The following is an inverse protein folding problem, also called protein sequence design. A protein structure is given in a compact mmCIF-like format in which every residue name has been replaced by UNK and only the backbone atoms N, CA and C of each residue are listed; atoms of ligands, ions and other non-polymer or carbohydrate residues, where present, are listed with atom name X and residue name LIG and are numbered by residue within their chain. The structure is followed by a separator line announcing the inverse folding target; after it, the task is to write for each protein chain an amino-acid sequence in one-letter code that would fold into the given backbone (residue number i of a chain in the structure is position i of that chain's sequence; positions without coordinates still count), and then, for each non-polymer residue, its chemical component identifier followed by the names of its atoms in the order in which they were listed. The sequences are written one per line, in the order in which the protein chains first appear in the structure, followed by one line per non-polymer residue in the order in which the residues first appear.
data_IF_958253200241
#
_entry.id   IF_958253200241
#
_cell.length_a   1.000
_cell.length_b   1.000
_cell.length_c   1.000
_cell.angle_alpha   90.00
_cell.angle_beta   90.00
_cell.angle_gamma   90.00
#
_symmetry.space_group_name_H-M   'P 1'
#
loop_
_entity.id
_entity.type
_entity.pdbx_description
1 polymer ?
#
# COMPACT_ATOMS: atom_id res chain seq x y z
N UNK A 1 9.16 5.18 -6.60
CA UNK A 1 7.86 3.47 -6.11
C UNK A 1 9.07 2.60 -5.40
N UNK A 2 8.95 2.94 -4.44
CA UNK A 2 9.69 1.57 -3.46
C UNK A 2 8.42 0.55 -2.50
N UNK A 3 8.76 -0.56 -2.93
CA UNK A 3 7.28 -1.52 -2.59
C UNK A 3 7.91 -2.95 -1.48
N UNK A 4 7.54 -2.85 -0.22
CA UNK A 4 7.84 -3.99 0.60
C UNK A 4 6.51 -4.79 0.82
N UNK A 5 7.12 -5.85 1.08
CA UNK A 5 6.02 -7.44 0.63
C UNK A 5 6.22 -8.60 1.51
N UNK A 6 5.65 -8.45 2.72
CA UNK A 6 5.70 -9.49 3.46
C UNK A 6 5.05 -10.98 3.03
N UNK A 7 5.20 -12.21 3.87
CA UNK A 7 4.93 -13.45 3.41
C UNK A 7 3.34 -13.14 2.82
N UNK A 8 2.55 -13.42 2.07
CA UNK A 8 1.06 -13.05 1.62
C UNK A 8 0.78 -14.12 0.35
N UNK A 9 1.32 -15.25 0.57
CA UNK A 9 0.92 -16.79 -0.30
C UNK A 9 0.04 -16.98 0.94
N UNK A 10 -1.52 -17.29 -0.01
CA UNK A 10 -2.73 -17.66 0.20
C UNK A 10 -3.12 -17.14 1.55
N UNK A 11 -2.88 -15.73 1.44
CA UNK A 11 -3.49 -15.02 2.59
C UNK A 11 -4.76 -13.99 2.20
N UNK A 12 -5.44 -14.02 2.95
CA UNK A 12 -7.11 -12.43 2.42
C UNK A 12 -6.52 -11.78 3.28
N UNK A 13 -7.38 -10.41 2.33
CA UNK A 13 -7.46 -9.19 3.33
C UNK A 13 -6.57 -8.51 3.35
N UNK A 14 -5.48 -8.79 2.77
CA UNK A 14 -4.17 -8.26 3.01
C UNK A 14 -3.65 -6.51 2.89
N UNK A 15 -3.99 -6.39 3.81
CA UNK A 15 -3.83 -4.72 4.02
C UNK A 15 -2.71 -4.11 3.19
N UNK A 16 -2.90 -3.35 2.63
CA UNK A 16 -2.44 -1.78 1.43
C UNK A 16 -1.92 -0.77 1.93
N UNK A 17 -0.77 -0.25 2.25
CA UNK A 17 -0.47 0.76 3.35
C UNK A 17 0.40 1.42 2.24
N UNK A 18 0.39 3.48 2.14
CA UNK A 18 0.97 4.14 2.00
C UNK A 18 1.59 4.31 2.89
N UNK A 19 2.97 4.30 2.79
CA UNK A 19 3.97 5.03 3.57
C UNK A 19 5.30 6.30 2.69
N UNK A 20 5.46 6.62 3.34
CA UNK A 20 6.84 7.57 3.13
C UNK A 20 8.49 6.29 3.13
N UNK A 21 8.72 6.62 1.70
CA UNK A 21 9.67 5.69 1.44
C UNK A 21 10.78 5.64 2.45
N UNK A 22 11.15 7.02 3.30
CA UNK A 22 11.96 6.55 4.51
C UNK A 22 11.50 5.88 5.44
N UNK A 23 10.12 5.67 5.52
CA UNK A 23 9.88 5.00 7.04
C UNK A 23 9.23 3.85 6.22
N UNK A 24 9.59 3.42 5.09
CA UNK A 24 9.15 2.20 4.46
C UNK A 24 9.95 0.63 5.38
N UNK A 25 11.02 0.92 5.74
CA UNK A 25 12.01 0.21 6.15
C UNK A 25 11.91 0.18 7.89
N UNK A 26 11.63 1.10 8.32
CA UNK A 26 11.17 1.44 9.89
C UNK A 26 9.62 0.84 9.67
N UNK A 27 8.61 0.83 9.34
CA UNK A 27 7.58 0.15 9.30
C UNK A 27 7.65 -1.08 9.12
N UNK A 28 8.43 -1.54 7.69
CA UNK A 28 8.36 -2.86 7.43
C UNK A 28 9.60 -3.79 8.98
N UNK A 29 9.95 -3.16 9.10
CA UNK A 29 10.81 -3.74 10.31
C UNK A 29 10.09 -4.32 11.69
N UNK A 30 8.80 -3.32 11.73
CA UNK A 30 8.04 -3.25 12.86
C UNK A 30 6.63 -4.18 12.30
N UNK A 31 6.69 -4.98 11.30
CA UNK A 31 5.23 -5.45 11.12
C UNK A 31 5.97 -6.86 11.29
N UNK A 32 5.74 -7.72 12.98
CA UNK A 32 6.14 -8.87 13.09
C UNK A 32 5.02 -9.93 12.17
N UNK A 33 3.45 -9.61 12.15
CA UNK A 33 2.47 -10.60 12.19
C UNK A 33 1.27 -9.20 12.07
N UNK A 34 0.56 -9.01 11.17
CA UNK A 34 -0.14 -10.01 9.74
C UNK A 34 0.78 -9.54 8.66
N UNK A 35 0.55 -10.79 7.34
CA UNK A 35 1.16 -9.69 6.39
C UNK A 35 0.25 -8.57 5.81
N UNK A 36 1.42 -7.86 5.22
CA UNK A 36 0.74 -6.48 4.31
C UNK A 36 1.75 -5.97 3.52
N UNK A 37 1.13 -5.16 2.46
CA UNK A 37 1.93 -4.68 1.20
C UNK A 37 1.94 -3.09 1.78
N UNK A 38 3.06 -2.90 2.12
CA UNK A 38 3.99 -1.40 1.91
C UNK A 38 3.95 -0.94 0.34
N UNK A 39 3.73 0.34 0.17
CA UNK A 39 3.93 1.07 -1.12
C UNK A 39 4.75 2.55 -0.48
N UNK A 40 5.64 2.56 -0.50
CA UNK A 40 6.51 3.74 -0.58
C UNK A 40 6.69 4.72 -1.54
N UNK A 41 5.91 5.94 -1.51
CA UNK A 41 6.28 6.86 -1.82
C UNK A 41 6.75 8.61 -1.33
N UNK A 42 7.80 8.83 -1.86
CA UNK A 42 9.00 9.55 -1.52
C UNK A 42 7.80 11.27 -1.91
N UNK A 43 6.78 11.39 -2.61
CA UNK A 43 6.15 12.73 -2.41
C UNK A 43 4.82 12.77 -1.33
N UNK A 44 5.04 11.83 -0.42
CA UNK A 44 4.10 11.66 0.78
C UNK A 44 4.93 12.33 1.75
N UNK A 45 6.15 12.21 1.68
CA UNK A 45 7.48 13.22 2.79
C UNK A 45 7.20 14.65 2.43
N UNK A 46 7.06 14.60 1.34
CA UNK A 46 6.76 16.20 0.65
C UNK A 46 5.55 17.06 0.57
N UNK A 47 4.19 16.30 0.41
CA UNK A 47 2.82 16.90 0.69
C UNK A 47 2.58 16.64 1.90
N UNK A 48 2.94 15.60 2.69
CA UNK A 48 2.40 15.34 4.01
C UNK A 48 1.15 14.65 3.77
N UNK A 49 0.34 14.32 2.60
CA UNK A 49 -0.31 14.25 2.04
C UNK A 49 -0.70 12.92 1.20
N UNK A 50 -1.02 11.79 1.61
CA UNK A 50 -1.03 10.24 1.00
C UNK A 50 -2.45 10.25 0.55
N UNK A 51 -3.12 11.08 -0.04
CA UNK A 51 -4.38 10.92 -0.45
C UNK A 51 -4.70 10.51 -2.01
N UNK A 52 -3.81 11.59 -2.30
CA UNK A 52 -3.47 11.81 -4.04
C UNK A 52 -2.78 10.37 -4.65
N UNK A 53 -1.88 9.53 -3.80
CA UNK A 53 -1.39 8.31 -3.64
C UNK A 53 -2.03 7.49 -3.58
N UNK A 54 -2.93 6.98 -2.05
CA UNK A 54 -4.54 6.59 -2.22
C UNK A 54 -5.21 6.42 -3.29
N UNK A 55 -5.52 7.61 -3.90
CA UNK A 55 -6.30 7.31 -5.06
C UNK A 55 -5.79 6.59 -6.47
N UNK A 56 -4.68 7.02 -6.58
CA UNK A 56 -4.37 6.16 -8.06
C UNK A 56 -3.74 4.93 -7.72
N UNK A 57 -3.62 4.46 -6.07
CA UNK A 57 -3.35 3.09 -5.96
C UNK A 57 -4.63 2.14 -5.70
N UNK A 58 -5.74 3.07 -5.49
CA UNK A 58 -7.31 2.58 -5.41
C UNK A 58 -8.17 2.28 -6.65
N UNK A 59 -7.58 3.31 -7.82
CA UNK A 59 -7.50 3.37 -8.79
C UNK A 59 -7.03 2.04 -9.74
N UNK A 60 -5.84 2.36 -9.55
CA UNK A 60 -5.24 0.69 -10.39
C UNK A 60 -5.86 -0.49 -9.62
N UNK A 61 -6.14 -0.54 -8.71
CA UNK A 61 -6.51 -1.91 -8.11
C UNK A 61 -7.97 -2.03 -8.87
N UNK A 62 -8.66 -0.86 -8.86
CA UNK A 62 -10.18 -1.39 -9.65
C UNK A 62 -10.29 -1.08 -11.09
N UNK A 63 -9.42 -0.56 -11.98
CA UNK A 63 -9.38 -0.33 -12.97
C UNK A 63 -8.63 -1.22 -13.60
N UNK A 64 -7.12 -1.66 -12.88
CA UNK A 64 -6.06 -2.70 -13.71
C UNK A 64 -5.01 -1.31 -13.61
N UNK A 65 -3.46 -1.83 -13.75
CA UNK A 65 -2.46 -1.15 -13.56
C UNK A 65 -1.34 -2.29 -13.07
N UNK A 66 0.03 -1.23 -12.84
CA UNK A 66 0.90 -1.96 -12.44
C UNK A 66 0.84 -2.86 -11.23
N UNK A 67 0.14 -1.71 -10.19
CA UNK A 67 -0.02 -2.25 -8.86
C UNK A 67 -1.31 -3.38 -8.82
N UNK A 68 -1.72 -3.96 -9.60
CA UNK A 68 -2.88 -4.90 -9.66
C UNK A 68 -2.03 -5.56 -10.01
N UNK A 69 -1.25 -5.47 -11.53
CA UNK A 69 -0.55 -6.70 -11.73
C UNK A 69 0.66 -7.31 -11.06
N UNK A 70 0.95 -6.39 -10.15
CA UNK A 70 2.06 -6.90 -9.09
C UNK A 70 1.36 -7.86 -7.94
N UNK A 71 0.44 -7.56 -7.92
CA UNK A 71 -0.57 -8.42 -6.52
C UNK A 71 -0.78 -8.81 -7.00
N UNK A 72 -1.28 -9.51 -8.52
CA UNK A 72 -1.22 -10.60 -8.81
C UNK A 72 -0.41 -11.85 -8.54
N UNK A 73 0.97 -11.12 -8.21
CA UNK A 73 2.05 -11.66 -8.15
C UNK A 73 2.49 -11.99 -6.96
N UNK A 74 1.98 -11.41 -6.15
CA UNK A 74 2.19 -11.65 -4.44
C UNK A 74 1.88 -12.69 -3.96
N UNK A 75 0.99 -13.53 -4.45
CA UNK A 75 0.04 -14.90 -3.93
C UNK A 75 -1.00 -14.70 -2.68
N UNK A 76 -1.04 -13.11 -2.30
CA UNK A 76 -2.18 -12.75 -2.24
C UNK A 76 -3.81 -13.24 -3.11
N UNK A 77 -4.78 -13.77 -1.89
CA UNK A 77 -6.05 -14.04 -2.77
C UNK A 77 -6.97 -12.68 -2.78
N UNK A 78 -6.89 -11.86 -1.45
CA UNK A 78 -7.23 -10.55 -1.47
C UNK A 78 -6.83 -9.69 -0.79
N UNK A 79 -6.98 -8.45 -1.09
CA UNK A 79 -6.36 -7.42 -0.24
C UNK A 79 -7.46 -6.14 -0.12
N UNK A 80 -7.11 -5.35 1.03
CA UNK A 80 -8.16 -3.78 1.49
C UNK A 80 -7.27 -2.95 1.64
N UNK A 81 -7.88 -2.04 1.12
CA UNK A 81 -7.43 -0.52 1.27
C UNK A 81 -8.01 -0.04 1.98
N UNK A 82 -7.50 0.75 3.16
CA UNK A 82 -8.35 1.61 4.12
C UNK A 82 -8.49 2.79 3.07
N UNK A 83 -9.94 2.83 2.85
CA UNK A 83 -9.91 4.09 1.74
C UNK A 83 -10.54 5.89 2.95
N UNK A 84 -9.19 6.84 2.98
CA UNK A 84 -9.16 7.91 3.38
C UNK A 84 -9.87 8.23 2.41
N UNK A 85 -11.12 9.01 2.87
CA UNK A 85 -11.80 10.05 1.92
C UNK A 85 -11.07 11.41 2.05
N UNK A 86 -10.64 12.20 0.91
CA UNK A 86 -10.01 13.15 0.47
C UNK A 86 -10.35 14.15 1.82
N UNK A 87 -11.79 14.02 2.32
CA UNK A 87 -12.11 15.09 3.09
C UNK A 87 -11.76 14.69 4.62
N UNK A 88 -10.57 13.97 5.21
CA UNK A 88 -10.13 13.69 6.74
C UNK A 88 -9.20 14.73 6.94
N UNK A 89 -8.20 15.43 5.73
CA UNK A 89 -7.46 16.63 5.85
C UNK A 89 -8.21 17.67 6.18
N UNK A 90 -8.66 17.77 7.06
CA UNK A 90 -9.45 19.00 8.38
C UNK A 90 -7.66 19.54 9.08
#
# INVERSE_FOLDING_TARGET
MVLMLGETFGAHDVPVQIVDEEALLIVGSRCAHPPRLLIGDSTVALTGNPASRQYEVSRQLREGGSIRALLALSGAQSVVIDWIPAAAAA
#
